data_IF_595996146647
#
_entry.id   IF_595996146647
#
_cell.length_a   1.000
_cell.length_b   1.000
_cell.length_c   1.000
_cell.angle_alpha   90.00
_cell.angle_beta   90.00
_cell.angle_gamma   90.00
#
_symmetry.space_group_name_H-M   'P 1'
#
loop_
_entity.id
_entity.type
_entity.pdbx_description
1 polymer ?
#
# COMPACT_ATOMS: atom_id res chain seq x y z
N UNK A 1 18.28 24.13 9.96
CA UNK A 1 17.79 22.57 9.99
C UNK A 1 16.74 22.29 9.49
N UNK A 2 16.78 21.55 8.52
CA UNK A 2 15.34 20.93 7.42
C UNK A 2 14.39 20.10 8.69
N UNK A 3 13.47 20.42 8.97
CA UNK A 3 12.07 19.68 9.80
C UNK A 3 11.42 18.81 9.29
N UNK A 4 11.72 17.41 9.59
CA UNK A 4 11.13 16.33 8.93
C UNK A 4 9.97 15.68 9.74
N UNK A 5 8.68 15.52 8.93
CA UNK A 5 7.73 15.08 9.73
C UNK A 5 7.16 14.29 8.98
N UNK A 6 6.95 12.95 9.77
CA UNK A 6 6.23 11.53 9.43
C UNK A 6 4.57 11.58 9.76
N UNK A 7 4.00 11.21 9.00
CA UNK A 7 2.41 11.28 9.20
C UNK A 7 1.90 10.06 7.84
N UNK A 8 0.73 9.38 8.50
CA UNK A 8 -0.07 9.03 7.35
C UNK A 8 -0.56 10.00 6.26
N UNK A 9 -1.08 9.37 4.95
CA UNK A 9 -1.40 9.74 3.85
C UNK A 9 -2.82 10.07 3.85
N UNK A 10 -3.50 11.46 3.17
CA UNK A 10 -4.84 11.44 3.16
C UNK A 10 -4.67 11.50 1.78
N UNK A 11 -6.37 11.69 1.06
CA UNK A 11 -6.46 11.51 -0.22
C UNK A 11 -6.05 12.57 -1.41
N UNK A 12 -5.57 13.88 -0.60
CA UNK A 12 -5.29 15.23 -0.90
C UNK A 12 -3.35 14.88 -1.32
N UNK A 13 -3.28 14.13 -1.09
CA UNK A 13 -1.51 13.61 -1.24
C UNK A 13 -1.18 12.59 -2.56
N UNK A 14 -2.64 12.01 -2.86
CA UNK A 14 -2.69 11.13 -3.94
C UNK A 14 -1.27 11.88 -5.44
N UNK A 15 -2.08 13.28 -5.94
CA UNK A 15 -0.84 13.84 -6.74
C UNK A 15 0.39 13.74 -6.54
N UNK A 16 0.79 13.98 -5.35
CA UNK A 16 2.49 14.08 -5.37
C UNK A 16 2.84 12.37 -4.69
N UNK A 17 2.05 11.50 -4.55
CA UNK A 17 2.71 10.18 -4.44
C UNK A 17 2.71 9.43 -5.66
N UNK A 18 2.15 10.00 -6.46
CA UNK A 18 1.70 9.63 -8.23
C UNK A 18 2.78 10.04 -8.86
N UNK A 19 3.44 11.20 -8.53
CA UNK A 19 4.55 12.14 -9.17
C UNK A 19 5.69 11.34 -8.19
N UNK A 20 6.10 11.67 -7.02
CA UNK A 20 7.10 10.56 -6.35
C UNK A 20 7.31 8.79 -6.79
N UNK A 21 6.51 8.46 -7.31
CA UNK A 21 6.46 7.20 -8.02
C UNK A 21 6.96 6.78 -9.26
N UNK A 22 6.33 7.49 -9.73
CA UNK A 22 7.02 7.83 -11.66
C UNK A 22 8.03 8.14 -11.21
N UNK A 23 8.15 9.41 -10.49
CA UNK A 23 10.19 9.79 -10.72
C UNK A 23 11.27 8.81 -10.25
N UNK A 24 10.63 7.95 -9.21
CA UNK A 24 11.36 6.78 -8.87
C UNK A 24 11.58 5.68 -9.51
N UNK A 25 10.53 5.00 -10.29
CA UNK A 25 10.18 4.04 -10.63
C UNK A 25 9.81 3.77 -11.98
N UNK A 26 9.95 5.06 -12.74
CA UNK A 26 9.57 4.77 -14.29
C UNK A 26 8.09 4.22 -14.32
N UNK A 27 7.42 3.74 -14.15
CA UNK A 27 6.28 3.35 -14.47
C UNK A 27 5.56 3.93 -15.31
N UNK A 28 4.75 3.20 -16.08
CA UNK A 28 3.44 4.32 -16.75
C UNK A 28 2.62 4.75 -15.60
N UNK A 29 1.91 5.91 -16.39
CA UNK A 29 0.83 6.45 -15.59
C UNK A 29 -0.25 5.58 -15.55
N UNK A 30 -0.36 4.86 -16.53
CA UNK A 30 -1.47 3.58 -16.49
C UNK A 30 -1.50 2.82 -15.23
N UNK A 31 -0.41 1.80 -14.82
CA UNK A 31 0.47 1.23 -14.38
C UNK A 31 0.13 2.01 -12.51
N UNK A 32 1.03 3.45 -12.94
CA UNK A 32 0.80 4.30 -11.26
C UNK A 32 -0.54 4.47 -10.99
N UNK A 33 -1.39 4.53 -11.91
CA UNK A 33 -2.67 4.65 -11.54
C UNK A 33 -3.34 4.01 -11.02
N UNK A 34 -3.14 2.77 -11.90
CA UNK A 34 -3.73 1.15 -11.35
C UNK A 34 -3.15 0.65 -9.84
N UNK A 35 -1.94 1.07 -9.51
CA UNK A 35 -1.50 0.93 -8.05
C UNK A 35 -2.26 1.68 -7.47
N UNK A 36 -2.17 2.82 -7.07
CA UNK A 36 -3.12 3.53 -6.27
C UNK A 36 -4.37 3.62 -6.31
N UNK A 37 -4.77 3.35 -7.10
CA UNK A 37 -6.21 2.78 -6.81
C UNK A 37 -6.83 1.06 -6.63
N UNK A 38 -5.89 0.42 -5.99
CA UNK A 38 -6.23 -0.63 -5.68
C UNK A 38 -5.14 -0.97 -4.45
N UNK A 39 -4.12 -0.68 -4.01
CA UNK A 39 -3.17 -0.41 -2.37
C UNK A 39 -3.52 0.77 -1.73
N UNK A 40 -3.89 2.15 -2.45
CA UNK A 40 -3.58 2.90 -1.63
C UNK A 40 -4.61 3.14 -0.38
N UNK A 41 -4.40 3.09 0.77
CA UNK A 41 -5.19 3.47 1.96
C UNK A 41 -4.48 4.47 3.07
N UNK A 42 -5.61 4.99 3.80
CA UNK A 42 -4.65 6.14 4.44
C UNK A 42 -3.73 5.91 5.18
N UNK A 43 -4.37 4.66 6.19
CA UNK A 43 -4.02 3.72 7.15
C UNK A 43 -2.46 3.22 6.76
N UNK A 44 -2.34 2.66 5.45
CA UNK A 44 -1.21 2.17 4.95
C UNK A 44 -0.35 2.88 4.11
N UNK A 45 -0.52 3.87 4.00
CA UNK A 45 0.71 5.04 3.17
C UNK A 45 1.27 6.32 4.24
N UNK A 46 2.53 5.72 4.89
CA UNK A 46 3.47 6.89 5.28
C UNK A 46 4.01 7.71 4.25
N UNK A 47 3.77 8.99 4.97
CA UNK A 47 4.81 10.48 3.92
C UNK A 47 5.87 10.72 4.84
N UNK A 48 6.78 10.96 4.49
CA UNK A 48 7.68 11.99 5.00
C UNK A 48 7.73 13.20 4.29
N UNK A 49 7.56 14.15 5.64
CA UNK A 49 7.95 15.79 5.01
C UNK A 49 8.51 16.07 5.20
N UNK A 50 9.36 17.28 4.38
CA UNK A 50 10.36 18.90 4.86
C UNK A 50 9.47 19.82 4.51
N UNK A 51 9.04 20.38 5.58
CA UNK A 51 7.94 21.53 5.56
C UNK A 51 6.89 21.25 5.14
N UNK A 52 6.06 21.97 3.93
CA UNK A 52 5.27 21.44 2.99
C UNK A 52 4.85 20.91 1.95
N UNK A 53 6.63 20.48 1.36
CA UNK A 53 6.71 19.34 0.80
C UNK A 53 6.51 17.77 1.13
N UNK A 54 6.00 16.78 0.26
CA UNK A 54 6.31 15.73 0.32
C UNK A 54 7.73 15.15 -0.56
N UNK A 55 8.71 14.61 0.69
CA UNK A 55 9.98 14.36 0.04
C UNK A 55 10.46 12.95 0.09
N UNK A 56 9.47 12.10 0.52
CA UNK A 56 9.52 10.37 0.38
C UNK A 56 7.81 9.60 0.70
N UNK A 57 7.85 8.76 0.54
CA UNK A 57 6.83 7.95 0.45
C UNK A 57 7.15 6.21 1.44
N UNK A 58 6.20 5.62 1.70
CA UNK A 58 6.51 4.38 2.09
C UNK A 58 4.91 3.54 2.33
N UNK A 59 4.72 2.32 1.43
CA UNK A 59 3.44 1.68 1.68
C UNK A 59 3.31 0.61 2.29
N UNK A 60 2.73 -0.24 3.20
CA UNK A 60 2.59 -1.43 3.86
C UNK A 60 1.36 -1.92 3.00
N UNK A 61 1.69 -3.16 2.24
CA UNK A 61 1.41 -3.86 1.18
C UNK A 61 1.11 -5.11 2.55
N UNK A 62 -0.13 -4.85 2.90
CA UNK A 62 -1.05 -6.22 3.02
C UNK A 62 -1.18 -7.68 2.52
N UNK A 63 -0.18 -8.49 2.89
CA UNK A 63 -0.07 -9.82 1.93
C UNK A 63 -0.53 -10.41 3.05
N UNK A 64 -1.50 -11.00 3.06
CA UNK A 64 -2.13 -12.60 3.70
C UNK A 64 -1.83 -13.59 2.75
N UNK A 65 -0.89 -14.42 3.06
CA UNK A 65 -0.49 -15.89 2.52
C UNK A 65 -1.43 -16.72 3.25
N UNK A 66 -1.82 -17.31 2.53
CA UNK A 66 -2.43 -18.83 3.58
C UNK A 66 -1.00 -19.71 2.91
N UNK A 67 -0.07 -19.57 4.36
CA UNK A 67 1.07 -20.80 4.05
C UNK A 67 0.50 -22.40 4.30
N UNK A 68 0.37 -22.90 2.96
CA UNK A 68 -0.50 -24.38 3.04
C UNK A 68 0.94 -25.35 4.25
N UNK A 69 -0.03 -25.59 5.37
CA UNK A 69 0.31 -26.43 6.52
C UNK A 69 0.68 -26.13 7.92
N UNK A 70 0.13 -25.31 8.04
CA UNK A 70 0.02 -24.80 9.66
C UNK A 70 -1.63 -24.64 9.94
N UNK A 71 -2.00 -25.49 10.71
CA UNK A 71 -3.98 -25.04 11.00
C UNK A 71 -3.17 -24.54 12.27
N UNK A 72 -3.27 -23.26 12.35
CA UNK A 72 -3.23 -22.84 13.03
C UNK A 72 -4.49 -22.41 14.32
N UNK A 73 -5.50 -23.32 13.82
CA UNK A 73 -6.07 -23.21 14.92
C UNK A 73 -7.12 -22.23 15.27
N UNK A 74 -7.34 -21.72 14.35
CA UNK A 74 -7.97 -19.84 14.47
C UNK A 74 -9.37 -20.00 13.60
N UNK A 75 -9.40 -21.44 12.90
CA UNK A 75 -10.72 -21.70 12.05
C UNK A 75 -11.78 -22.70 13.03
N UNK A 76 -12.54 -23.21 13.45
CA UNK A 76 -13.25 -23.92 13.70
C UNK A 76 -13.43 -25.31 12.90
N UNK A 77 -12.94 -25.92 12.61
CA UNK A 77 -13.24 -27.01 11.74
C UNK A 77 -14.67 -27.19 11.28
N UNK A 78 -14.83 -27.09 10.10
CA UNK A 78 -16.13 -27.41 9.43
C UNK A 78 -16.81 -26.68 8.01
N UNK A 79 -16.12 -25.78 7.60
CA UNK A 79 -16.53 -24.94 6.61
C UNK A 79 -15.07 -24.91 5.48
N UNK A 80 -14.73 -25.51 4.60
CA UNK A 80 -13.85 -25.27 3.06
C UNK A 80 -14.79 -24.57 2.32
N UNK A 81 -14.14 -23.42 1.95
CA UNK A 81 -14.48 -22.85 0.70
C UNK A 81 -14.51 -23.62 -0.53
N UNK A 82 -15.88 -23.84 -1.19
CA UNK A 82 -15.89 -24.31 -2.17
C UNK A 82 -15.84 -23.71 -3.67
N UNK A 83 -14.69 -24.12 -4.14
CA UNK A 83 -14.28 -23.39 -5.74
C UNK A 83 -13.47 -23.95 -6.39
N UNK A 84 -13.69 -24.33 -7.30
CA UNK A 84 -12.57 -25.31 -8.39
C UNK A 84 -11.66 -24.04 -9.31
N UNK A 85 -10.36 -24.05 -9.43
CA UNK A 85 -9.85 -23.45 -10.36
C UNK A 85 -10.92 -23.58 -12.52
N UNK A 86 -10.86 -22.33 -13.37
CA UNK A 86 -10.58 -23.22 -14.13
C UNK A 86 -8.81 -22.80 -14.51
#
# INVERSE_FOLDING_TARGET
>A
MRNFTIRVANTDDLPALKHIWQTCFEDSKADTDRFFRYFFGEETTLILSSGNEVAAAAHLLLEAELIPGKDTGIYPAGKSPVGKSP
#
